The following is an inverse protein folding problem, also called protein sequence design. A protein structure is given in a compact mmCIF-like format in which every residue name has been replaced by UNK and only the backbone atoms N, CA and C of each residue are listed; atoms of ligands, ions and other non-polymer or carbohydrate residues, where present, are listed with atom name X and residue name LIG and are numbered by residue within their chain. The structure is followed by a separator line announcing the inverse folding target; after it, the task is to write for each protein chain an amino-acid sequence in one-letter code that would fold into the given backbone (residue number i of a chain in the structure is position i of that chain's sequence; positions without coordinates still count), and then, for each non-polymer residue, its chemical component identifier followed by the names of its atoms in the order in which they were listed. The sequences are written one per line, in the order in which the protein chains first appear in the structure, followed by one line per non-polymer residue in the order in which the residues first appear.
data_IF_772972282279
#
_entry.id   IF_772972282279
#
_cell.length_a   1.000
_cell.length_b   1.000
_cell.length_c   1.000
_cell.angle_alpha   90.00
_cell.angle_beta   90.00
_cell.angle_gamma   90.00
#
_symmetry.space_group_name_H-M   'P 1'
#
loop_
_entity.id
_entity.type
_entity.pdbx_description
1 polymer ?
#
# COMPACT_ATOMS: atom_id res chain seq x y z
N UNK A 1 30.04 -52.93 42.34
CA UNK A 1 31.05 -53.42 41.95
C UNK A 1 30.84 -53.34 40.76
N UNK A 2 31.77 -52.81 40.11
CA UNK A 2 32.86 -52.93 38.85
C UNK A 2 32.12 -53.54 37.79
N UNK A 3 32.12 -52.87 36.69
CA UNK A 3 33.27 -52.86 35.98
C UNK A 3 33.14 -51.79 34.62
N UNK A 4 34.50 -50.64 34.65
CA UNK A 4 34.75 -49.88 32.65
C UNK A 4 35.23 -51.16 32.07
N UNK A 5 34.69 -50.73 30.85
CA UNK A 5 35.38 -51.33 30.11
C UNK A 5 35.45 -49.87 28.68
N UNK A 6 36.46 -49.61 28.73
CA UNK A 6 37.13 -48.18 27.37
C UNK A 6 37.26 -49.47 26.35
N UNK A 7 36.83 -49.11 24.80
CA UNK A 7 37.42 -49.18 23.60
C UNK A 7 37.42 -47.94 22.72
N UNK A 8 38.96 -47.43 22.41
CA UNK A 8 39.23 -46.35 21.83
C UNK A 8 39.39 -47.03 19.66
N UNK A 9 38.43 -45.72 19.21
CA UNK A 9 39.26 -45.23 18.34
C UNK A 9 38.64 -46.06 16.87
N UNK A 10 38.14 -44.86 15.87
CA UNK A 10 38.45 -44.45 14.54
C UNK A 10 37.35 -43.60 13.46
N UNK A 11 37.75 -42.58 13.63
CA UNK A 11 37.74 -41.89 13.01
C UNK A 11 37.00 -42.36 11.17
N UNK A 12 36.01 -41.90 10.61
CA UNK A 12 36.66 -41.84 9.09
C UNK A 12 36.17 -39.85 8.73
N UNK A 13 37.20 -40.08 8.10
CA UNK A 13 37.36 -38.71 7.16
C UNK A 13 36.68 -38.58 6.09
N UNK A 14 35.50 -38.34 5.75
CA UNK A 14 34.35 -37.95 4.60
C UNK A 14 35.15 -36.72 4.16
N UNK A 15 35.89 -36.38 3.29
CA UNK A 15 35.72 -35.49 2.51
C UNK A 15 34.68 -34.62 1.52
N UNK A 16 33.87 -33.61 1.71
CA UNK A 16 33.28 -32.97 1.08
C UNK A 16 33.84 -32.35 0.02
N UNK A 17 33.04 -32.39 -0.87
CA UNK A 17 33.47 -31.42 -2.58
C UNK A 17 33.42 -30.35 -2.14
N UNK A 18 34.82 -29.84 -2.98
CA UNK A 18 34.97 -28.19 -2.93
C UNK A 18 33.44 -27.61 -3.45
N UNK A 19 32.96 -26.57 -3.28
CA UNK A 19 31.70 -25.93 -4.07
C UNK A 19 32.77 -24.95 -4.82
N UNK A 20 32.67 -25.26 -6.28
CA UNK A 20 33.19 -24.05 -7.33
C UNK A 20 32.74 -23.06 -6.90
N UNK A 21 33.77 -22.07 -7.16
CA UNK A 21 34.52 -20.61 -6.95
C UNK A 21 32.97 -19.87 -8.15
N UNK A 22 32.13 -19.42 -7.63
CA UNK A 22 31.03 -19.07 -8.77
C UNK A 22 31.84 -17.64 -9.43
N UNK A 23 32.24 -17.29 -10.45
CA UNK A 23 33.41 -16.20 -11.27
C UNK A 23 33.03 -14.85 -10.77
N UNK A 24 34.15 -14.12 -10.01
CA UNK A 24 33.56 -12.69 -9.47
C UNK A 24 33.27 -11.70 -10.52
N UNK A 25 33.90 -12.32 -12.19
CA UNK A 25 33.64 -11.48 -13.33
C UNK A 25 32.19 -11.35 -13.64
N UNK A 26 31.34 -12.26 -13.05
CA UNK A 26 29.82 -12.36 -13.41
C UNK A 26 29.19 -11.63 -13.03
N UNK A 27 29.59 -11.05 -12.03
CA UNK A 27 29.01 -10.83 -10.57
C UNK A 27 29.45 -9.01 -10.34
N UNK A 28 30.63 -8.75 -11.12
CA UNK A 28 30.92 -7.11 -11.70
C UNK A 28 30.27 -6.59 -12.64
N UNK A 29 29.82 -7.62 -13.54
CA UNK A 29 29.27 -7.52 -15.02
C UNK A 29 27.69 -7.02 -15.15
N UNK A 30 26.98 -8.08 -13.79
CA UNK A 30 25.83 -7.57 -13.73
C UNK A 30 25.71 -6.21 -12.77
N UNK A 31 26.47 -5.72 -11.85
CA UNK A 31 26.70 -4.61 -11.22
C UNK A 31 26.50 -3.36 -12.22
N UNK A 32 27.85 -3.46 -12.98
CA UNK A 32 27.98 -2.48 -14.25
C UNK A 32 27.19 -2.13 -15.05
N UNK A 33 26.27 -2.90 -15.58
CA UNK A 33 25.47 -2.70 -16.90
C UNK A 33 24.08 -2.39 -16.16
N UNK A 34 23.77 -2.44 -15.15
CA UNK A 34 21.75 -1.77 -14.23
C UNK A 34 22.67 -0.70 -13.86
N UNK A 35 23.67 -0.13 -13.49
CA UNK A 35 24.03 1.21 -12.81
C UNK A 35 24.56 2.60 -14.05
N UNK A 36 24.86 1.94 -15.07
CA UNK A 36 25.43 2.43 -16.30
C UNK A 36 24.14 3.18 -17.40
N UNK A 37 23.67 2.15 -17.57
CA UNK A 37 22.36 2.49 -18.58
C UNK A 37 21.16 2.82 -17.85
N UNK A 38 21.31 3.11 -16.67
CA UNK A 38 19.63 4.02 -15.75
C UNK A 38 20.44 5.68 -15.74
N UNK A 39 21.75 5.99 -15.60
CA UNK A 39 21.95 7.20 -15.34
C UNK A 39 22.24 7.97 -16.85
N UNK A 40 22.93 7.12 -17.96
CA UNK A 40 22.26 7.90 -19.56
C UNK A 40 20.84 8.24 -19.46
N UNK A 41 19.95 7.57 -19.19
CA UNK A 41 18.35 8.36 -19.40
C UNK A 41 17.99 9.19 -18.72
N UNK A 42 18.80 9.85 -17.48
CA UNK A 42 18.77 11.23 -16.57
C UNK A 42 19.21 12.45 -17.26
N UNK A 43 18.46 13.40 -18.36
CA UNK A 43 18.85 14.31 -18.60
C UNK A 43 19.80 15.21 -17.96
N UNK A 44 21.28 15.55 -18.26
CA UNK A 44 22.35 16.31 -17.29
C UNK A 44 21.73 17.34 -17.12
N UNK A 45 21.08 17.94 -17.01
CA UNK A 45 20.81 18.98 -16.00
C UNK A 45 20.09 18.77 -14.92
N UNK A 46 19.88 17.43 -14.57
CA UNK A 46 19.81 17.30 -13.38
C UNK A 46 21.02 17.74 -11.89
N UNK A 47 21.63 17.26 -12.51
CA UNK A 47 23.27 17.69 -11.63
C UNK A 47 22.83 18.84 -10.90
N UNK A 48 22.26 19.92 -10.62
CA UNK A 48 21.91 20.98 -9.93
C UNK A 48 20.56 21.02 -9.38
N UNK A 49 20.83 20.54 -7.93
CA UNK A 49 19.56 20.56 -6.70
C UNK A 49 18.64 21.40 -7.17
N UNK A 50 17.22 21.70 -7.54
CA UNK A 50 16.14 22.37 -7.76
C UNK A 50 16.64 22.83 -6.12
N UNK A 51 16.98 22.60 -5.02
CA UNK A 51 16.87 23.38 -3.88
C UNK A 51 18.01 23.40 -3.07
N UNK A 52 19.30 23.21 -4.24
CA UNK A 52 20.56 23.37 -3.25
C UNK A 52 21.24 24.18 -2.19
N UNK A 53 20.55 25.83 -2.94
CA UNK A 53 20.97 26.53 -1.79
C UNK A 53 19.76 27.73 -1.62
N UNK A 54 19.96 28.53 -0.65
CA UNK A 54 18.96 29.01 -0.37
C UNK A 54 17.99 29.26 0.81
N UNK A 55 16.90 29.86 0.51
CA UNK A 55 15.97 29.93 1.73
C UNK A 55 15.08 28.52 1.69
N UNK A 56 15.31 27.98 0.80
CA UNK A 56 14.08 26.85 -0.18
C UNK A 56 15.66 25.32 0.08
N UNK A 57 16.14 25.59 0.58
CA UNK A 57 17.21 24.51 1.98
C UNK A 57 16.06 23.61 2.18
N UNK A 58 16.37 22.23 2.27
CA UNK A 58 15.13 21.20 3.25
C UNK A 58 16.19 21.45 5.13
N UNK A 59 15.04 21.62 4.94
CA UNK A 59 15.43 21.78 7.08
C UNK A 59 16.00 20.35 7.67
N UNK A 60 15.70 19.36 7.11
CA UNK A 60 16.00 18.05 7.86
C UNK A 60 16.23 17.24 6.38
N UNK A 61 17.51 16.81 5.99
CA UNK A 61 18.12 15.78 5.14
C UNK A 61 18.11 14.50 5.23
N UNK A 62 18.41 13.66 6.22
CA UNK A 62 17.83 12.67 5.87
C UNK A 62 16.40 12.75 6.58
N UNK A 63 15.81 11.81 5.79
CA UNK A 63 14.40 11.84 6.36
C UNK A 63 13.88 10.04 6.02
N UNK A 64 13.41 9.92 7.32
CA UNK A 64 12.96 8.49 7.57
C UNK A 64 11.14 8.23 7.18
N UNK A 65 11.18 8.04 6.15
CA UNK A 65 9.98 7.12 5.64
C UNK A 65 9.65 5.74 5.99
N UNK A 66 8.81 5.60 6.90
CA UNK A 66 8.22 3.96 6.68
C UNK A 66 7.17 3.63 6.13
N UNK A 67 7.14 2.22 5.85
CA UNK A 67 6.62 1.43 5.26
C UNK A 67 6.16 -0.15 5.75
N UNK A 68 4.91 -0.68 5.26
CA UNK A 68 5.06 -2.42 5.80
C UNK A 68 6.02 -2.99 3.98
N UNK A 69 5.40 -3.98 4.25
CA UNK A 69 5.69 -4.96 3.32
C UNK A 69 4.68 -5.37 2.27
N UNK A 70 4.72 -4.27 0.92
CA UNK A 70 3.52 -4.57 0.24
C UNK A 70 3.93 -3.60 -0.96
N UNK A 71 3.55 -3.91 -2.14
CA UNK A 71 4.38 -4.08 -3.91
C UNK A 71 4.33 -2.17 -3.58
N UNK A 72 3.01 -1.68 -2.88
CA UNK A 72 2.46 -0.13 -3.38
C UNK A 72 3.59 1.05 -2.48
N UNK A 73 4.63 -0.05 -1.82
CA UNK A 73 5.62 1.51 -1.01
C UNK A 73 6.69 1.45 -2.47
N UNK A 74 6.42 0.97 -3.85
CA UNK A 74 7.58 0.93 -4.51
C UNK A 74 7.99 2.42 -4.89
N UNK A 75 7.32 3.25 -4.63
CA UNK A 75 7.67 4.82 -5.28
C UNK A 75 8.50 5.06 -3.98
N UNK A 76 8.59 4.90 -2.86
CA UNK A 76 8.83 5.29 -1.49
C UNK A 76 10.72 4.97 -2.17
N UNK A 77 10.59 3.28 -2.16
CA UNK A 77 12.26 2.84 -2.30
C UNK A 77 12.47 3.06 -3.63
N UNK A 78 12.10 3.50 -4.98
CA UNK A 78 12.33 3.55 -6.02
C UNK A 78 13.35 5.33 -6.09
N UNK A 79 12.28 6.33 -5.21
CA UNK A 79 12.89 7.32 -5.27
C UNK A 79 14.28 7.60 -4.27
N UNK A 80 14.48 6.51 -3.60
CA UNK A 80 16.13 6.36 -2.92
C UNK A 80 16.95 5.55 -3.63
N UNK A 81 16.35 4.36 -4.01
CA UNK A 81 17.16 3.66 -5.02
C UNK A 81 17.78 4.23 -6.15
N UNK A 82 17.23 5.06 -7.05
CA UNK A 82 17.56 5.74 -8.11
C UNK A 82 17.95 7.03 -8.01
N UNK A 83 18.56 7.21 -6.87
CA UNK A 83 18.93 8.60 -6.22
C UNK A 83 18.19 9.71 -6.60
N UNK A 84 17.02 9.78 -6.66
CA UNK A 84 16.27 11.04 -6.77
C UNK A 84 15.64 11.63 -5.62
N UNK A 85 15.84 11.26 -4.65
CA UNK A 85 15.63 11.97 -3.08
C UNK A 85 17.33 13.22 -3.49
N UNK A 86 18.23 12.78 -3.66
CA UNK A 86 20.02 13.67 -3.86
C UNK A 86 19.48 14.86 -4.19
N UNK A 87 18.53 14.27 -5.61
CA UNK A 87 18.55 15.39 -6.42
C UNK A 87 18.01 16.63 -5.75
N UNK A 88 17.25 16.29 -4.85
CA UNK A 88 16.33 17.50 -4.05
C UNK A 88 16.67 17.83 -2.69
N UNK A 89 18.22 17.13 -2.44
CA UNK A 89 18.82 17.96 -1.23
C UNK A 89 18.46 16.99 -0.18
N UNK A 90 17.43 15.83 -0.14
CA UNK A 90 17.25 14.79 0.82
C UNK A 90 17.93 13.12 0.89
N UNK A 91 18.03 12.51 1.92
CA UNK A 91 18.67 11.32 1.80
C UNK A 91 17.06 10.21 2.74
N UNK A 92 15.80 9.96 1.56
CA UNK A 92 15.13 9.12 1.99
C UNK A 92 15.98 7.81 2.60
N UNK A 93 14.88 7.74 3.71
CA UNK A 93 15.55 6.27 4.53
C UNK A 93 14.13 5.51 4.91
N UNK A 94 14.11 4.47 3.78
CA UNK A 94 12.94 3.50 3.95
C UNK A 94 13.01 2.71 4.88
N UNK A 95 12.11 3.18 6.08
CA UNK A 95 12.11 2.18 7.38
C UNK A 95 11.19 1.48 7.59
N UNK A 96 11.17 -0.23 7.29
CA UNK A 96 10.40 -1.37 7.40
C UNK A 96 9.68 -1.26 8.49
N UNK A 97 8.36 -1.46 8.75
CA UNK A 97 7.13 -1.47 10.02
C UNK A 97 6.89 -3.19 9.42
N UNK A 98 6.48 -3.75 11.31
CA UNK A 98 6.05 -4.69 10.85
C UNK A 98 4.51 -4.39 10.79
N UNK A 99 3.87 -3.82 11.44
CA UNK A 99 2.15 -3.37 11.24
C UNK A 99 1.58 -2.10 10.69
N UNK A 100 0.20 -1.85 11.18
CA UNK A 100 -0.15 -0.57 10.93
C UNK A 100 0.23 0.21 12.16
N UNK A 101 -0.10 -0.45 13.14
CA UNK A 101 0.12 0.14 14.58
C UNK A 101 1.55 0.68 14.74
N UNK A 102 2.57 0.13 14.46
CA UNK A 102 3.33 -0.13 14.53
C UNK A 102 3.94 1.09 13.58
N UNK A 103 3.52 1.66 12.16
CA UNK A 103 3.77 2.65 11.65
C UNK A 103 2.95 3.83 12.06
N UNK A 104 1.84 3.75 13.21
CA UNK A 104 1.14 4.99 13.53
C UNK A 104 1.82 5.35 14.69
N UNK A 105 2.03 4.39 15.49
CA UNK A 105 2.93 4.91 17.11
C UNK A 105 4.09 5.81 16.73
N UNK A 106 4.85 5.24 15.68
CA UNK A 106 6.43 5.83 15.23
C UNK A 106 6.17 6.90 14.57
N UNK A 107 5.06 7.12 13.58
CA UNK A 107 4.54 8.47 12.95
C UNK A 107 4.34 9.42 14.11
N UNK A 108 3.29 9.25 15.02
CA UNK A 108 2.61 9.75 16.42
C UNK A 108 3.77 10.60 17.03
N UNK A 109 4.67 9.53 17.68
CA UNK A 109 5.77 10.11 17.97
C UNK A 109 7.08 10.74 17.41
N UNK A 110 7.37 10.34 16.47
CA UNK A 110 8.21 11.44 15.42
C UNK A 110 10.03 10.26 15.32
N UNK A 111 9.33 8.84 15.85
CA UNK A 111 10.81 8.09 15.38
C UNK A 111 10.68 7.94 13.64
N UNK A 112 9.62 8.28 13.17
CA UNK A 112 9.71 7.81 11.80
C UNK A 112 8.57 9.59 11.22
N UNK A 113 9.96 10.45 10.41
CA UNK A 113 9.69 11.27 9.73
C UNK A 113 7.90 11.44 9.00
N UNK A 114 7.90 10.62 8.44
CA UNK A 114 6.96 10.29 6.97
C UNK A 114 6.36 8.89 6.95
N UNK A 115 5.90 8.53 6.68
CA UNK A 115 5.18 7.24 6.24
C UNK A 115 4.14 6.55 5.28
N UNK A 116 4.34 5.72 4.49
CA UNK A 116 3.33 5.10 3.69
C UNK A 116 2.87 4.88 4.49
N UNK A 117 1.46 5.47 4.25
CA UNK A 117 0.42 5.43 5.63
C UNK A 117 -0.68 4.85 4.76
N UNK A 118 -1.91 4.13 5.43
CA UNK A 118 -3.30 3.90 4.63
C UNK A 118 -3.93 5.52 4.71
N UNK A 119 -4.59 5.65 3.49
CA UNK A 119 -5.22 6.94 3.49
C UNK A 119 -6.52 7.28 4.23
N UNK A 120 -7.19 5.94 4.87
CA UNK A 120 -8.02 6.11 5.77
C UNK A 120 -7.41 6.55 7.47
N UNK A 121 -6.36 5.61 7.35
CA UNK A 121 -6.19 5.66 8.74
C UNK A 121 -5.57 7.06 9.14
N UNK A 122 -4.72 7.99 8.00
CA UNK A 122 -4.92 9.11 8.34
C UNK A 122 -5.82 10.18 8.75
N UNK A 123 -7.33 9.78 7.87
CA UNK A 123 -8.34 10.56 8.79
C UNK A 123 -8.45 10.16 9.98
N UNK A 124 -8.40 8.69 10.14
CA UNK A 124 -8.78 7.78 11.59
C UNK A 124 -7.89 8.45 12.66
N UNK A 125 -6.56 9.01 12.10
CA UNK A 125 -5.80 10.31 13.33
C UNK A 125 -6.37 11.13 13.61
N UNK A 126 -6.94 11.96 12.71
CA UNK A 126 -7.06 13.43 12.50
C UNK A 126 -8.72 13.48 13.22
N UNK A 127 -9.20 12.52 13.30
CA UNK A 127 -10.61 12.86 14.23
C UNK A 127 -10.58 11.65 15.45
N UNK A 128 -9.27 11.35 15.79
CA UNK A 128 -9.08 10.70 17.51
C UNK A 128 -9.71 8.73 17.10
N UNK A 129 -10.20 8.15 15.61
CA UNK A 129 -10.83 7.19 15.95
C UNK A 129 -9.95 5.82 15.15
N UNK A 130 -8.48 6.77 14.73
CA UNK A 130 -7.84 5.32 14.38
C UNK A 130 -6.27 5.24 15.80
N UNK A 131 -6.45 5.67 16.56
CA UNK A 131 -5.34 5.55 18.35
C UNK A 131 -6.05 7.12 18.46
N UNK A 132 -4.95 7.63 19.37
CA UNK A 132 -4.46 9.11 20.29
C UNK A 132 -4.72 10.13 19.06
N UNK A 133 -5.80 10.96 18.87
CA UNK A 133 -6.21 12.12 17.86
C UNK A 133 -4.74 12.88 17.91
N UNK A 134 -4.18 13.38 16.34
CA UNK A 134 -3.17 14.05 15.65
C UNK A 134 -3.50 14.48 14.86
N UNK A 135 -3.19 15.95 14.76
CA UNK A 135 -2.84 16.68 13.63
C UNK A 135 -2.30 16.25 12.19
N UNK A 136 -2.55 15.81 10.84
CA UNK A 136 -2.03 15.07 10.52
C UNK A 136 -1.66 15.61 9.21
N UNK A 137 -0.75 15.42 8.35
CA UNK A 137 -0.57 16.01 6.73
C UNK A 137 -1.25 14.93 5.80
N UNK A 138 -1.43 15.06 4.72
CA UNK A 138 -1.37 14.59 3.37
C UNK A 138 -0.44 15.10 2.54
N UNK A 139 0.66 14.94 2.36
CA UNK A 139 1.60 15.25 1.25
C UNK A 139 1.61 14.90 -0.30
N UNK A 140 0.68 13.72 -0.54
CA UNK A 140 0.49 12.96 -1.86
C UNK A 140 -0.13 11.90 -1.83
N UNK A 141 -1.05 11.28 -2.26
CA UNK A 141 -1.58 9.96 -2.66
C UNK A 141 0.10 9.12 -2.98
N UNK A 142 0.48 7.79 -2.73
CA UNK A 142 1.30 7.50 -3.13
C UNK A 142 1.16 6.25 -4.13
N UNK A 143 -0.48 6.17 -4.33
CA UNK A 143 -0.70 5.14 -5.22
C UNK A 143 -2.50 4.80 -5.85
N UNK A 144 -2.55 4.35 -7.31
CA UNK A 144 -4.02 4.14 -6.97
C UNK A 144 -4.03 2.20 -7.02
N UNK A 145 -5.23 1.71 -6.79
CA UNK A 145 -5.38 0.28 -6.53
C UNK A 145 -4.42 -0.62 -6.24
N UNK A 146 -4.51 -1.70 -6.34
CA UNK A 146 -3.53 -2.20 -6.08
C UNK A 146 -3.68 -3.58 -4.97
N UNK A 147 -5.22 -3.19 -4.57
CA UNK A 147 -5.65 -4.40 -3.43
C UNK A 147 -6.58 -5.33 -4.07
N UNK A 148 -7.15 -6.47 -3.41
CA UNK A 148 -7.81 -7.30 -3.35
C UNK A 148 -8.88 -8.03 -2.58
N UNK A 149 -10.11 -8.73 -2.85
CA UNK A 149 -10.66 -9.12 -1.79
C UNK A 149 -10.09 -10.86 -1.79
N UNK A 150 -9.60 -11.48 -1.19
CA UNK A 150 -9.36 -12.87 -1.57
C UNK A 150 -10.33 -13.83 -0.67
N UNK A 151 -10.26 -14.39 -0.68
CA UNK A 151 -11.50 -16.01 -0.15
C UNK A 151 -10.70 -16.80 -0.20
N UNK A 152 -11.01 -17.66 0.71
CA UNK A 152 -10.31 -19.03 0.94
C UNK A 152 -10.91 -19.71 0.12
N UNK A 153 -10.10 -20.64 -0.60
CA UNK A 153 -9.95 -22.05 -1.16
C UNK A 153 -10.88 -23.15 -0.94
N UNK A 154 -11.10 -23.32 0.81
CA UNK A 154 -12.41 -24.07 1.07
C UNK A 154 -13.23 -23.33 0.53
N UNK A 155 -13.91 -22.40 0.29
CA UNK A 155 -15.02 -21.31 0.30
C UNK A 155 -14.94 -21.40 -1.22
N UNK A 156 -14.38 -21.75 -2.43
CA UNK A 156 -14.52 -22.41 -3.78
C UNK A 156 -15.12 -24.07 -3.49
N UNK A 157 -14.80 -24.57 -2.57
CA UNK A 157 -15.23 -25.74 -2.80
C UNK A 157 -16.71 -26.23 -2.22
N UNK A 158 -16.83 -25.37 -1.66
CA UNK A 158 -18.68 -25.22 -1.39
C UNK A 158 -19.17 -24.26 -2.37
N UNK A 159 -18.35 -23.79 -3.56
CA UNK A 159 -19.35 -23.20 -4.47
C UNK A 159 -19.57 -21.46 -4.26
N UNK A 160 -18.69 -21.11 -3.67
CA UNK A 160 -18.13 -19.72 -4.05
C UNK A 160 -17.14 -18.95 -4.34
N UNK A 161 -17.75 -18.34 -5.35
CA UNK A 161 -17.18 -17.46 -6.61
C UNK A 161 -17.34 -16.14 -6.19
N UNK A 162 -18.05 -15.17 -5.61
CA UNK A 162 -18.28 -13.90 -5.55
C UNK A 162 -18.78 -13.82 -4.34
N UNK A 163 -19.45 -12.11 -4.06
CA UNK A 163 -20.17 -12.07 -2.97
C UNK A 163 -21.88 -12.46 -2.75
N UNK A 164 -22.10 -12.28 -3.77
CA UNK A 164 -23.34 -13.40 -4.14
C UNK A 164 -23.51 -14.55 -3.36
N UNK A 165 -22.64 -15.94 -4.08
CA UNK A 165 -22.95 -17.42 -3.49
C UNK A 165 -22.05 -17.33 -2.48
N UNK A 166 -21.21 -16.22 -1.80
CA UNK A 166 -20.98 -16.25 -0.26
C UNK A 166 -21.63 -15.82 0.20
N UNK A 167 -22.98 -14.88 0.35
CA UNK A 167 -24.02 -14.21 1.24
C UNK A 167 -25.11 -16.14 0.86
N UNK A 168 -25.20 -16.72 0.24
CA UNK A 168 -25.90 -17.81 -0.17
C UNK A 168 -25.50 -18.92 0.49
N UNK A 169 -24.07 -19.32 0.68
CA UNK A 169 -23.49 -19.74 1.62
C UNK A 169 -23.29 -19.73 2.59
N UNK A 170 -23.60 -18.41 3.84
CA UNK A 170 -24.02 -17.86 4.93
C UNK A 170 -25.15 -18.05 5.05
N UNK A 171 -25.97 -17.90 4.22
CA UNK A 171 -27.75 -17.84 4.77
C UNK A 171 -27.84 -19.23 5.06
N UNK A 172 -27.39 -20.47 4.07
CA UNK A 172 -27.53 -21.51 4.36
C UNK A 172 -26.91 -22.25 5.18
N UNK A 173 -25.34 -22.09 5.58
CA UNK A 173 -24.68 -22.38 6.71
C UNK A 173 -24.53 -21.70 8.01
N UNK A 174 -24.95 -21.77 8.64
CA UNK A 174 -25.33 -21.16 10.01
C UNK A 174 -23.91 -21.26 10.68
N UNK A 175 -22.40 -20.78 10.54
CA UNK A 175 -21.44 -20.62 11.54
C UNK A 175 -20.87 -19.53 11.34
N UNK A 176 -19.96 -19.31 11.77
CA UNK A 176 -18.88 -18.27 12.16
C UNK A 176 -17.92 -18.30 11.02
N UNK A 177 -18.34 -16.86 10.09
CA UNK A 177 -17.41 -16.46 8.76
C UNK A 177 -16.71 -15.21 9.31
N UNK A 178 -15.18 -15.37 9.41
CA UNK A 178 -14.29 -14.78 9.75
C UNK A 178 -13.06 -14.12 8.71
N UNK A 179 -13.46 -12.81 8.55
CA UNK A 179 -12.69 -12.31 7.56
C UNK A 179 -11.54 -11.20 8.07
N UNK A 180 -10.74 -10.81 7.25
CA UNK A 180 -9.46 -10.27 8.25
C UNK A 180 -9.43 -8.83 6.83
N UNK A 181 -9.01 -7.54 7.81
CA UNK A 181 -8.73 -6.51 7.23
C UNK A 181 -7.23 -5.99 7.91
N UNK A 182 -6.39 -4.64 7.11
CA UNK A 182 -4.98 -4.63 8.21
C UNK A 182 -5.14 -3.52 9.05
N UNK A 183 -6.33 -2.52 8.93
CA UNK A 183 -6.54 -1.59 10.42
C UNK A 183 -7.78 -0.96 10.37
N UNK A 184 -8.55 -0.66 11.05
CA UNK A 184 -10.18 -0.86 11.40
C UNK A 184 -10.55 0.30 10.68
N UNK A 185 -9.51 1.38 10.78
CA UNK A 185 -9.80 2.65 9.88
C UNK A 185 -9.21 2.85 8.48
N UNK A 186 -8.62 1.99 8.30
CA UNK A 186 -7.81 1.82 7.13
C UNK A 186 -8.35 1.67 5.65
N UNK A 187 -7.93 1.78 4.66
CA UNK A 187 -8.50 1.48 3.39
C UNK A 187 -9.14 -0.26 2.90
N UNK A 188 -8.15 -0.84 3.56
CA UNK A 188 -8.35 -2.12 3.57
C UNK A 188 -9.82 -2.69 4.16
N UNK A 189 -10.14 -1.83 5.26
CA UNK A 189 -11.48 -2.27 6.08
C UNK A 189 -12.47 -2.10 5.15
N UNK A 190 -12.42 -0.33 4.85
CA UNK A 190 -13.34 0.13 4.39
C UNK A 190 -13.80 -0.66 3.08
N UNK A 191 -12.81 -1.20 2.05
CA UNK A 191 -12.95 -1.85 0.99
C UNK A 191 -13.66 -3.27 1.23
N UNK A 192 -13.63 -4.23 2.15
CA UNK A 192 -14.08 -5.02 2.73
C UNK A 192 -15.45 -4.73 2.96
N UNK A 193 -15.67 -3.94 4.13
CA UNK A 193 -17.05 -3.51 4.71
C UNK A 193 -18.00 -3.27 3.71
N UNK A 194 -17.54 -2.23 2.62
CA UNK A 194 -18.17 -1.46 1.65
C UNK A 194 -18.83 -3.40 0.68
N UNK A 195 -17.62 -3.77 -0.10
CA UNK A 195 -18.38 -5.29 -0.41
C UNK A 195 -19.11 -6.48 -0.49
N UNK A 196 -19.19 -6.57 1.23
CA UNK A 196 -19.48 -7.29 2.07
C UNK A 196 -21.16 -6.69 2.54
N UNK A 197 -21.28 -5.65 2.16
CA UNK A 197 -22.83 -4.38 2.49
C UNK A 197 -23.34 -4.74 0.90
N UNK A 198 -22.78 -4.56 0.18
CA UNK A 198 -23.67 -4.61 -1.15
C UNK A 198 -24.07 -6.16 -1.61
N UNK A 199 -23.54 -6.92 -1.04
CA UNK A 199 -24.20 -8.35 -1.17
C UNK A 199 -25.33 -8.54 0.24
N UNK A 200 -25.63 -7.78 1.34
CA UNK A 200 -26.31 -8.01 1.87
C UNK A 200 -25.29 -8.60 3.36
N UNK A 201 -24.33 -8.33 3.43
CA UNK A 201 -23.81 -8.94 4.63
C UNK A 201 -23.18 -7.98 5.24
N UNK A 202 -23.70 -7.34 6.91
CA UNK A 202 -23.25 -6.68 7.70
C UNK A 202 -22.07 -7.17 8.22
N UNK A 203 -20.82 -6.63 8.07
CA UNK A 203 -19.58 -7.04 8.59
C UNK A 203 -19.48 -7.21 9.93
N UNK A 204 -20.32 -6.65 10.58
CA UNK A 204 -20.42 -6.54 12.46
C UNK A 204 -21.26 -7.10 13.05
N UNK A 205 -22.29 -7.93 12.22
CA UNK A 205 -23.40 -8.66 12.53
C UNK A 205 -23.59 -9.91 12.08
N UNK A 206 -23.01 -10.25 10.77
CA UNK A 206 -23.06 -11.65 10.07
C UNK A 206 -21.76 -12.34 9.93
N UNK A 207 -20.45 -11.44 10.31
CA UNK A 207 -19.65 -11.70 10.32
C UNK A 207 -18.16 -11.41 11.69
N UNK A 208 -17.32 -12.57 11.70
CA UNK A 208 -16.17 -12.21 12.49
C UNK A 208 -15.20 -10.96 12.06
N UNK A 209 -14.94 -9.73 12.21
CA UNK A 209 -13.74 -9.12 11.75
C UNK A 209 -12.80 -8.92 12.58
N UNK A 210 -11.50 -9.14 11.99
CA UNK A 210 -10.50 -9.34 12.31
C UNK A 210 -9.13 -8.74 12.02
N UNK A 211 -7.60 -8.19 12.63
CA UNK A 211 -7.09 -7.33 12.48
C UNK A 211 -5.86 -8.46 12.33
N UNK A 212 -5.27 -8.46 10.99
CA UNK A 212 -3.77 -9.20 10.90
C UNK A 212 -2.90 -8.51 9.42
N UNK A 213 -2.03 -8.34 10.24
CA UNK A 213 -0.86 -7.53 9.31
C UNK A 213 -0.65 -8.02 8.20
N UNK A 214 -0.08 -7.55 6.84
CA UNK A 214 -0.24 -7.85 5.74
C UNK A 214 0.83 -8.90 5.58
N UNK A 215 1.92 -8.97 6.03
CA UNK A 215 2.82 -10.34 5.90
C UNK A 215 1.97 -11.90 6.33
N UNK A 216 1.17 -11.46 7.07
CA UNK A 216 0.84 -12.84 7.73
C UNK A 216 -0.59 -13.10 7.35
N UNK A 217 -1.09 -12.58 6.23
CA UNK A 217 -2.44 -12.76 5.80
C UNK A 217 -2.55 -14.24 5.43
N UNK A 218 -1.64 -14.17 4.16
CA UNK A 218 -2.10 -15.57 3.62
C UNK A 218 -1.08 -16.91 4.49
N UNK A 219 -0.52 -16.92 5.80
CA UNK A 219 -0.20 -18.11 6.80
C UNK A 219 -1.89 -17.97 7.72
N UNK A 220 -2.03 -17.13 7.60
CA UNK A 220 -3.49 -17.04 8.28
C UNK A 220 -4.18 -17.73 7.93
N UNK A 221 -4.57 -17.19 6.15
CA UNK A 221 -5.51 -18.43 5.56
C UNK A 221 -5.37 -19.59 5.57
N UNK A 222 -4.32 -19.96 5.27
CA UNK A 222 -3.37 -21.50 5.21
C UNK A 222 -3.95 -21.97 6.77
N UNK A 223 -3.88 -21.74 7.44
CA UNK A 223 -3.88 -22.26 9.03
C UNK A 223 -5.87 -22.49 9.07
N UNK A 224 -6.58 -21.88 8.00
CA UNK A 224 -7.72 -22.05 8.56
C UNK A 224 -8.54 -20.47 9.79
N UNK A 225 -7.31 -19.77 10.04
CA UNK A 225 -8.04 -18.81 10.99
C UNK A 225 -9.08 -17.83 10.80
N UNK A 226 -8.73 -17.66 9.16
CA UNK A 226 -10.18 -16.74 8.32
C UNK A 226 -10.32 -17.67 7.27
N UNK A 227 -11.49 -17.06 6.48
CA UNK A 227 -12.59 -17.01 5.84
C UNK A 227 -11.91 -16.42 4.25
N UNK A 228 -11.92 -15.19 4.95
CA UNK A 228 -11.28 -14.42 3.63
C UNK A 228 -10.70 -13.27 3.97
N UNK A 229 -9.82 -12.20 3.33
CA UNK A 229 -9.46 -10.95 3.48
C UNK A 229 -9.59 -9.38 2.23
N UNK A 230 -9.06 -8.39 2.85
CA UNK A 230 -8.85 -7.58 1.82
C UNK A 230 -7.45 -6.61 2.40
N UNK A 231 -6.56 -6.88 1.33
CA UNK A 231 -4.77 -6.84 1.10
C UNK A 231 -4.37 -5.92 0.19
N UNK A 232 -3.26 -4.80 0.25
CA UNK A 232 -2.46 -4.73 -0.67
C UNK A 232 -2.02 -5.78 -1.16
N UNK A 233 -1.69 -5.43 -2.74
CA UNK A 233 -0.76 -6.67 -2.99
C UNK A 233 0.90 -6.78 -2.71
N UNK A 234 1.62 -7.47 -2.55
CA UNK A 234 1.18 -8.61 -3.26
C UNK A 234 0.79 -10.40 -2.83
N UNK A 235 0.23 -10.09 -1.52
CA UNK A 235 -0.88 -11.05 -0.53
C UNK A 235 -1.99 -11.43 -0.77
N UNK A 236 -2.54 -10.74 -2.00
CA UNK A 236 -3.53 -11.66 -2.73
C UNK A 236 -2.71 -12.83 -4.03
N UNK A 237 -1.90 -11.79 -5.06
CA UNK A 237 -1.41 -12.97 -5.52
C UNK A 237 -0.36 -13.80 -4.89
N UNK A 238 0.51 -14.00 -4.05
CA UNK A 238 0.43 -15.12 -2.79
C UNK A 238 -0.23 -15.90 -2.48
N UNK A 239 -1.34 -15.61 -2.01
CA UNK A 239 -2.20 -16.65 -2.05
C UNK A 239 -2.70 -17.65 -2.95
N UNK A 240 -2.66 -16.99 -4.22
CA UNK A 240 -3.61 -18.08 -5.13
C UNK A 240 -2.23 -18.73 -6.00
N UNK A 241 -0.95 -18.04 -6.23
CA UNK A 241 0.61 -18.87 -6.36
C UNK A 241 0.37 -20.23 -5.80
N UNK A 242 -0.27 -20.06 -4.05
CA UNK A 242 0.26 -20.92 -3.23
C UNK A 242 -1.21 -21.69 -3.37
N UNK A 243 -2.34 -21.79 -4.17
CA UNK A 243 -3.19 -22.68 -3.90
C UNK A 243 -4.16 -22.57 -2.99
N UNK A 244 -4.19 -21.76 -2.10
CA UNK A 244 -5.25 -21.23 -0.55
C UNK A 244 -6.41 -20.27 -0.84
N UNK A 245 -6.35 -19.63 -1.93
CA UNK A 245 -7.35 -18.68 -1.97
C UNK A 245 -7.68 -18.26 -3.22
N UNK A 246 -8.60 -17.46 -4.02
CA UNK A 246 -8.95 -16.69 -4.87
C UNK A 246 -9.16 -15.58 -4.57
N UNK A 247 -8.94 -14.63 -5.88
CA UNK A 247 -9.69 -13.49 -5.85
C UNK A 247 -10.99 -13.47 -6.12
N UNK A 248 -11.85 -12.35 -5.13
CA UNK A 248 -12.90 -12.62 -5.53
C UNK A 248 -13.73 -11.34 -6.64
N UNK A 249 -12.97 -10.12 -6.24
CA UNK A 249 -12.86 -8.69 -6.57
C UNK A 249 -11.33 -8.28 -6.15
N UNK A 250 -11.08 -7.47 -7.35
CA UNK A 250 -9.99 -6.44 -7.39
C UNK A 250 -10.39 -5.06 -6.77
N UNK A 251 -9.86 -4.58 -5.95
CA UNK A 251 -10.60 -2.60 -5.45
C UNK A 251 -11.21 -1.81 -6.39
N UNK A 252 -9.93 -1.52 -7.63
CA UNK A 252 -10.24 -1.43 -8.54
C UNK A 252 -11.76 -1.05 -9.77
N UNK A 253 -12.31 -2.75 -9.41
CA UNK A 253 -13.66 -2.81 -9.93
C UNK A 253 -14.72 -2.60 -9.08
N UNK A 254 -14.13 -2.59 -7.53
CA UNK A 254 -14.97 -1.80 -6.39
C UNK A 254 -15.02 -0.06 -7.04
N UNK A 255 -14.19 0.09 -6.86
CA UNK A 255 -13.95 1.71 -7.21
C UNK A 255 -13.04 2.19 -8.31
N UNK A 256 -12.89 2.18 -9.40
CA UNK A 256 -11.46 2.57 -10.51
C UNK A 256 -10.64 3.98 -10.22
N UNK A 257 -9.51 3.34 -10.11
CA UNK A 257 -8.53 4.95 -9.90
C UNK A 257 -8.53 5.25 -8.31
N UNK A 258 -9.44 4.69 -7.61
CA UNK A 258 -9.43 4.97 -5.67
C UNK A 258 -8.01 4.95 -5.27
N UNK A 259 -8.00 6.10 -4.16
CA UNK A 259 -6.65 5.94 -3.41
C UNK A 259 -6.07 5.24 -2.72
N UNK A 260 -5.30 4.79 -2.04
CA UNK A 260 -4.77 3.69 -1.73
C UNK A 260 -4.02 4.01 -0.53
N UNK A 261 -2.55 4.28 -0.74
CA UNK A 261 -1.79 4.79 0.35
C UNK A 261 -1.09 6.38 0.01
N UNK A 262 -1.36 7.25 0.95
CA UNK A 262 -0.60 8.80 1.37
C UNK A 262 1.02 8.32 1.82
N UNK A 263 1.43 9.55 1.31
CA UNK A 263 2.57 9.76 1.91
C UNK A 263 2.05 11.14 3.31
N UNK A 264 2.15 10.21 4.28
CA UNK A 264 1.54 11.35 5.51
C UNK A 264 2.69 11.57 6.22
N UNK A 265 2.93 12.46 6.80
CA UNK A 265 3.34 13.10 8.23
C UNK A 265 1.98 13.88 9.13
N UNK A 266 3.33 14.10 10.44
CA UNK A 266 2.31 15.11 11.19
C UNK A 266 2.36 16.44 11.09
N UNK A 267 1.10 17.53 11.35
CA UNK A 267 1.20 18.39 10.56
C UNK A 267 2.15 19.47 11.33
N UNK A 268 2.59 19.08 12.52
CA UNK A 268 3.95 19.66 13.19
C UNK A 268 5.18 19.44 12.35
N UNK A 269 5.26 18.47 12.07
CA UNK A 269 6.45 18.23 10.88
C UNK A 269 6.69 18.70 9.60
N UNK A 270 5.06 18.98 8.97
CA UNK A 270 5.21 19.63 7.51
C UNK A 270 5.16 21.08 7.86
N UNK A 271 4.69 22.48 9.13
CA UNK A 271 4.90 23.18 9.60
C UNK A 271 6.38 23.37 9.55
N UNK A 272 6.78 22.43 10.20
CA UNK A 272 8.38 22.74 10.59
C UNK A 272 9.82 22.69 9.56
N UNK A 273 9.04 21.64 8.64
CA UNK A 273 10.04 21.15 7.79
C UNK A 273 9.35 20.89 6.27
N UNK A 274 8.87 22.07 5.81
CA UNK A 274 7.92 22.74 4.83
C UNK A 274 8.82 21.89 3.85
N UNK A 275 10.29 22.35 3.40
CA UNK A 275 11.09 22.09 2.18
C UNK A 275 11.57 20.79 2.21
N UNK A 276 11.69 20.27 3.48
CA UNK A 276 12.01 18.31 3.29
C UNK A 276 11.11 18.02 2.83
N UNK A 277 9.52 18.01 3.02
CA UNK A 277 8.20 17.76 3.16
C UNK A 277 7.88 17.87 1.45
N UNK A 278 8.41 18.81 0.59
CA UNK A 278 8.60 19.46 -0.87
C UNK A 278 9.37 18.69 -1.76
N UNK A 279 10.44 18.46 -1.15
CA UNK A 279 11.72 17.63 -1.53
C UNK A 279 11.59 16.59 -2.08
N UNK A 280 11.06 15.20 -0.49
CA UNK A 280 10.71 14.28 -0.61
C UNK A 280 9.20 13.78 -1.46
N UNK A 281 8.30 14.65 -1.31
CA UNK A 281 7.14 14.73 -2.59
C UNK A 281 7.44 14.47 -3.97
N UNK A 282 8.56 15.72 -4.33
CA UNK A 282 8.95 15.89 -5.40
C UNK A 282 9.73 14.61 -6.04
N UNK A 283 10.85 13.69 -4.79
CA UNK A 283 11.39 12.53 -5.20
C UNK A 283 10.62 11.40 -5.94
N UNK A 284 9.14 11.31 -5.16
CA UNK A 284 8.42 10.42 -4.93
C UNK A 284 7.90 10.30 -6.22
N UNK A 285 7.24 11.53 -6.56
CA UNK A 285 6.55 11.80 -7.94
C UNK A 285 7.25 11.64 -9.43
N UNK A 286 8.51 11.66 -8.76
CA UNK A 286 9.25 11.50 -10.15
C UNK A 286 9.82 9.42 -10.19
N UNK A 287 9.85 9.21 -8.98
CA UNK A 287 9.39 7.80 -9.08
C UNK A 287 8.45 6.75 -9.43
N UNK A 288 7.29 7.62 -9.22
CA UNK A 288 6.39 7.31 -9.39
C UNK A 288 6.10 7.33 -10.87
N UNK A 289 6.59 8.18 -11.33
CA UNK A 289 6.74 8.54 -12.78
C UNK A 289 7.57 7.16 -13.65
N UNK A 290 8.51 7.47 -13.14
CA UNK A 290 9.60 6.07 -13.95
C UNK A 290 8.88 4.73 -13.80
N UNK A 291 8.34 4.46 -12.79
CA UNK A 291 7.23 3.29 -12.33
C UNK A 291 6.37 3.34 -13.83
N UNK A 292 5.73 3.75 -13.56
CA UNK A 292 4.39 4.24 -14.59
C UNK A 292 5.06 4.26 -16.43
N UNK A 293 6.30 4.45 -16.41
CA UNK A 293 6.59 5.01 -17.46
C UNK A 293 6.87 3.94 -18.82
N UNK A 294 6.93 2.10 -18.42
CA UNK A 294 7.26 1.06 -19.21
C UNK A 294 7.41 0.22 -18.27
N UNK A 295 6.80 -1.38 -19.04
CA UNK A 295 7.03 -2.51 -18.67
C UNK A 295 8.02 -3.32 -17.98
N UNK A 296 9.19 -2.45 -18.58
CA UNK A 296 10.43 -2.44 -18.16
C UNK A 296 10.81 -2.06 -16.62
N UNK A 297 10.66 -0.90 -16.73
CA UNK A 297 10.35 -0.08 -15.33
C UNK A 297 9.82 -0.83 -14.43
N UNK A 298 8.39 -1.50 -14.57
CA UNK A 298 7.85 -2.11 -13.46
C UNK A 298 8.20 -3.12 -13.15
N UNK A 299 8.89 -4.28 -14.15
CA UNK A 299 9.90 -5.18 -13.99
C UNK A 299 10.97 -5.14 -12.88
N UNK A 300 11.78 -4.06 -13.57
CA UNK A 300 13.07 -3.27 -12.85
C UNK A 300 12.62 -3.23 -11.06
N UNK A 301 11.52 -2.51 -11.05
CA UNK A 301 10.97 -2.28 -9.92
C UNK A 301 10.12 -3.08 -9.38
N UNK A 302 9.81 -4.43 -9.36
CA UNK A 302 9.34 -5.58 -8.66
C UNK A 302 10.43 -6.58 -8.57
N UNK A 303 12.06 -6.44 -8.93
CA UNK A 303 13.04 -6.62 -8.90
C UNK A 303 13.57 -6.09 -7.76
N UNK A 304 13.59 -4.92 -7.53
CA UNK A 304 14.31 -3.84 -6.53
C UNK A 304 13.46 -4.22 -5.07
N UNK A 305 12.23 -4.63 -5.09
CA UNK A 305 11.04 -4.25 -3.94
C UNK A 305 11.07 -5.60 -3.40
N UNK A 306 11.64 -6.61 -4.32
CA UNK A 306 11.12 -8.06 -3.88
C UNK A 306 12.49 -8.58 -2.45
N UNK A 307 13.20 -7.63 -2.90
CA UNK A 307 14.80 -8.10 -1.64
C UNK A 307 13.77 -8.36 -0.10
N UNK A 308 14.81 -8.64 0.62
CA UNK A 308 14.27 -8.64 2.04
C UNK A 308 14.52 -7.63 2.90
N UNK A 309 14.81 -6.77 2.33
CA UNK A 309 14.76 -5.63 3.06
C UNK A 309 13.64 -4.62 2.86
N UNK A 310 12.78 -5.29 2.24
CA UNK A 310 11.72 -4.58 1.52
C UNK A 310 10.61 -5.51 1.64
N UNK A 311 10.23 -6.32 0.57
CA UNK A 311 8.30 -7.27 0.38
C UNK A 311 9.38 -8.05 0.84
N UNK A 312 10.17 -8.51 0.62
CA UNK A 312 10.79 -9.97 1.33
C UNK A 312 9.73 -11.43 0.20
N UNK A 313 9.62 -11.40 -0.90
CA UNK A 313 8.71 -11.94 -1.54
C UNK A 313 9.63 -12.38 -3.20
N UNK A 314 9.23 -13.39 -3.51
CA UNK A 314 10.00 -13.39 -4.71
C UNK A 314 9.21 -12.82 -6.06
N UNK A 315 10.42 -12.12 -7.04
CA UNK A 315 9.82 -11.25 -8.47
C UNK A 315 8.28 -11.52 -8.65
N UNK A 316 8.17 -13.27 -9.28
CA UNK A 316 7.28 -13.29 -10.01
C UNK A 316 5.60 -13.36 -9.22
N UNK A 317 6.00 -12.79 -7.76
CA UNK A 317 4.37 -12.83 -7.22
C UNK A 317 4.47 -11.07 -7.12
N UNK A 318 5.42 -10.62 -7.15
CA UNK A 318 4.89 -8.96 -7.36
C UNK A 318 5.13 -8.86 -8.44
N UNK A 319 5.39 -9.07 -9.79
CA UNK A 319 5.72 -8.67 -11.29
C UNK A 319 3.97 -8.59 -11.85
N UNK A 320 3.35 -9.82 -11.83
CA UNK A 320 2.50 -9.59 -12.77
C UNK A 320 0.87 -8.84 -12.23
N UNK A 321 0.79 -8.47 -11.45
CA UNK A 321 -0.44 -7.53 -10.77
C UNK A 321 -0.16 -6.42 -10.78
N UNK A 322 1.64 -6.48 -10.66
CA UNK A 322 2.01 -4.45 -11.14
C UNK A 322 2.02 -4.42 -12.77
N UNK A 323 2.29 -5.37 -13.04
CA UNK A 323 1.50 -5.30 -14.47
C UNK A 323 0.78 -5.22 -15.25
N UNK A 324 -0.49 -5.37 -14.09
CA UNK A 324 -2.05 -5.95 -15.31
C UNK A 324 -2.51 -6.88 -15.33
N UNK A 325 -1.66 -7.78 -14.95
CA UNK A 325 -2.11 -9.56 -15.52
C UNK A 325 -2.82 -9.88 -14.16
N UNK A 326 -4.07 -10.70 -14.04
CA UNK A 326 -3.94 -11.48 -13.11
C UNK A 326 -4.63 -12.56 -13.34
N UNK A 327 -4.72 -13.52 -12.19
CA UNK A 327 -5.48 -14.59 -12.05
C UNK A 327 -6.00 -14.65 -11.14
N UNK A 328 -7.43 -14.92 -11.36
CA UNK A 328 -7.91 -15.14 -9.98
C UNK A 328 -8.20 -16.41 -8.94
N UNK A 329 -7.15 -17.46 -9.34
CA UNK A 329 -7.12 -18.55 -9.39
C UNK A 329 -8.06 -19.53 -9.17
N UNK A 330 -9.26 -19.42 -9.49
CA UNK A 330 -10.50 -20.67 -10.14
C UNK A 330 -10.69 -19.94 -11.32
N UNK A 331 -9.66 -20.38 -12.85
CA UNK A 331 -9.88 -20.17 -13.77
C UNK A 331 -10.06 -19.01 -14.69
N UNK A 332 -10.16 -18.11 -13.99
CA UNK A 332 -10.15 -16.78 -14.67
C UNK A 332 -8.88 -15.85 -14.77
N UNK A 333 -8.12 -15.55 -16.32
CA UNK A 333 -7.08 -14.54 -16.67
C UNK A 333 -7.60 -13.51 -17.09
N UNK A 334 -7.01 -12.26 -17.41
CA UNK A 334 -7.14 -11.06 -17.88
C UNK A 334 -6.30 -10.16 -17.04
N UNK A 335 -5.74 -9.00 -18.30
CA UNK A 335 -5.19 -7.95 -18.34
C UNK A 335 -5.85 -6.89 -17.87
N UNK A 336 -5.50 -6.38 -16.96
CA UNK A 336 -6.50 -4.89 -16.30
C UNK A 336 -5.68 -3.60 -16.50
N UNK A 337 -6.19 -2.80 -17.52
CA UNK A 337 -5.44 -1.16 -18.02
C UNK A 337 -5.82 -0.73 -16.54
N UNK A 338 -6.48 -0.73 -15.59
CA UNK A 338 -6.95 -0.01 -14.39
C UNK A 338 -5.68 -0.78 -13.07
N UNK A 339 -4.73 -1.59 -13.32
CA UNK A 339 -3.62 -2.24 -11.99
C UNK A 339 -3.33 -0.89 -11.43
N UNK A 340 -2.59 -0.94 -10.73
CA UNK A 340 -1.88 -0.29 -9.52
C UNK A 340 -1.06 0.87 -10.49
N UNK A 341 -1.34 1.77 -10.22
CA UNK A 341 -0.48 2.86 -10.33
C UNK A 341 -0.01 4.29 -9.72
N UNK A 342 1.17 4.62 -9.89
CA UNK A 342 2.11 5.39 -8.90
C UNK A 342 1.79 6.65 -9.25
N UNK A 343 1.48 7.10 -10.87
CA UNK A 343 1.50 8.15 -11.24
C UNK A 343 0.39 9.01 -12.18
N UNK A 344 0.44 8.07 -13.16
CA UNK A 344 -1.43 8.49 -14.04
C UNK A 344 -1.17 9.77 -14.39
N UNK A 345 0.45 10.67 -15.06
CA UNK A 345 0.28 11.94 -14.98
C UNK A 345 -0.54 12.65 -14.18
N UNK A 346 0.56 12.85 -12.96
CA UNK A 346 0.10 13.37 -11.63
C UNK A 346 -1.97 12.63 -10.90
N UNK A 347 -2.38 12.25 -11.75
CA UNK A 347 -3.89 11.95 -11.31
C UNK A 347 -4.33 11.04 -10.03
N UNK A 348 -3.14 10.00 -10.40
CA UNK A 348 -2.84 9.27 -9.24
C UNK A 348 -2.18 9.37 -7.64
N UNK A 349 -1.13 10.64 -7.61
CA UNK A 349 -0.53 11.02 -6.74
C UNK A 349 -1.36 12.84 -5.97
N UNK A 350 -2.29 13.30 -6.68
CA UNK A 350 -2.83 14.39 -6.17
C UNK A 350 -3.95 14.00 -5.01
N UNK A 351 -3.69 14.45 -3.86
CA UNK A 351 -4.74 14.57 -2.38
C UNK A 351 -5.99 14.78 -2.92
N UNK A 352 -6.58 14.50 -3.68
CA UNK A 352 -8.30 15.00 -3.73
C UNK A 352 -8.83 15.27 -2.31
N UNK A 353 -9.37 16.26 -2.61
CA UNK A 353 -10.39 16.53 -1.09
C UNK A 353 -11.62 15.28 -0.91
N UNK A 354 -12.22 15.23 -2.09
CA UNK A 354 -13.17 14.03 -2.30
C UNK A 354 -12.50 13.03 -1.93
N UNK A 355 -11.75 12.67 -1.54
CA UNK A 355 -10.75 11.22 -1.72
C UNK A 355 -10.87 10.83 -0.23
N UNK A 356 -10.63 11.86 0.59
CA UNK A 356 -10.50 12.10 2.53
C UNK A 356 -11.96 12.20 2.66
N UNK A 357 -12.74 12.61 2.41
CA UNK A 357 -14.29 13.19 2.49
C UNK A 357 -14.50 11.69 2.11
N UNK A 358 -14.50 10.87 1.26
CA UNK A 358 -15.31 9.63 0.94
C UNK A 358 -14.50 8.91 2.54
N UNK A 359 -13.64 8.27 2.95
CA UNK A 359 -13.25 7.72 4.47
C UNK A 359 -13.59 8.45 5.16
N UNK A 360 -14.21 9.07 5.19
CA UNK A 360 -14.93 9.63 6.80
C UNK A 360 -16.51 9.58 6.61
N UNK A 361 -16.69 9.14 5.56
CA UNK A 361 -17.93 9.08 5.04
C UNK A 361 -18.24 7.35 5.61
N UNK A 362 -17.44 6.74 5.11
CA UNK A 362 -17.33 5.01 5.23
C UNK A 362 -17.13 4.81 7.10
N UNK A 363 -16.39 6.13 7.70
CA UNK A 363 -16.06 5.90 9.47
C UNK A 363 -17.46 6.16 9.97
N UNK A 364 -18.15 7.22 9.34
CA UNK A 364 -19.50 7.74 9.96
C UNK A 364 -20.11 6.42 9.87
N UNK A 365 -20.73 5.88 8.49
CA UNK A 365 -21.04 4.62 8.01
C UNK A 365 -21.30 3.34 9.07
N UNK A 366 -19.88 2.94 8.79
CA UNK A 366 -19.45 2.05 9.96
C UNK A 366 -19.48 2.32 11.81
N UNK A 367 -19.62 3.56 12.38
CA UNK A 367 -19.96 3.67 13.53
C UNK A 367 -19.08 3.79 14.08
N UNK A 368 -17.83 4.10 13.49
CA UNK A 368 -16.37 4.81 13.89
C UNK A 368 -16.08 6.53 14.34
N UNK A 369 -17.21 6.66 13.39
CA UNK A 369 -17.17 8.84 13.95
C UNK A 369 -18.60 8.79 14.43
N UNK A 370 -19.23 8.80 15.42
CA UNK A 370 -19.95 9.37 16.29
C UNK A 370 -21.32 10.05 15.32
N UNK A 371 -20.87 11.41 15.53
CA UNK A 371 -21.07 12.33 14.52
C UNK A 371 -20.72 12.82 12.85
N UNK A 372 -21.15 13.41 12.39
CA UNK A 372 -20.57 13.66 10.83
C UNK A 372 -19.70 15.16 11.40
N UNK A 373 -18.16 15.11 10.78
CA UNK A 373 -17.74 16.15 10.89
C UNK A 373 -17.82 17.29 9.97
N UNK A 374 -17.42 18.33 9.61
CA UNK A 374 -17.30 19.37 8.74
C UNK A 374 -16.04 18.32 7.41
N UNK A 375 -16.65 17.87 6.78
CA UNK A 375 -16.00 17.05 6.02
C UNK A 375 -14.90 17.60 5.02
N UNK A 376 -15.68 18.85 4.41
CA UNK A 376 -14.99 19.89 3.63
C UNK A 376 -13.52 20.14 4.29
N UNK A 377 -14.19 21.05 5.75
CA UNK A 377 -12.79 21.54 6.47
C UNK A 377 -11.98 20.57 7.03
N UNK A 378 -12.33 19.29 7.43
CA UNK A 378 -10.65 18.71 7.85
C UNK A 378 -10.31 18.33 6.35
N UNK A 379 -10.84 17.62 5.07
CA UNK A 379 -9.93 17.45 4.50
C UNK A 379 -9.01 18.33 4.20
N UNK A 380 -9.79 19.85 3.80
CA UNK A 380 -9.01 20.75 3.62
C UNK A 380 -7.43 20.81 4.54
N UNK A 381 -7.78 20.41 5.53
CA UNK A 381 -7.07 20.93 7.03
C UNK A 381 -5.80 19.64 6.60
N UNK A 382 -6.25 18.30 6.28
CA UNK A 382 -5.68 17.28 6.03
C UNK A 382 -4.60 17.02 4.98
N UNK A 383 -5.68 17.08 3.72
CA UNK A 383 -4.51 17.57 2.34
C UNK A 383 -3.77 18.38 2.15
N UNK A 384 -2.40 18.45 2.44
CA UNK A 384 -1.37 19.77 1.63
C UNK A 384 -1.12 19.70 0.20
N UNK A 385 -2.83 20.47 0.12
CA UNK A 385 -2.37 20.89 -1.95
C UNK A 385 -1.43 21.75 -1.95
N UNK A 386 -1.27 22.51 -1.60
CA UNK A 386 -0.21 23.69 -1.31
C UNK A 386 1.37 23.48 -1.73
N UNK A 387 1.57 22.65 -1.22
CA UNK A 387 2.65 21.92 -0.48
C UNK A 387 2.95 20.69 -1.93
N UNK A 388 2.09 20.38 -2.07
CA UNK A 388 1.92 19.50 -3.41
C UNK A 388 1.74 19.89 -4.89
N UNK A 389 1.16 21.13 -4.88
CA UNK A 389 1.57 22.10 -6.18
C UNK A 389 3.09 22.10 -6.35
N UNK A 390 3.65 22.75 -4.89
CA UNK A 390 4.92 22.98 -5.49
C UNK A 390 5.94 22.07 -5.59
N UNK A 391 5.68 20.96 -5.09
CA UNK A 391 6.53 20.15 -5.14
C UNK A 391 6.36 19.31 -6.20
N UNK A 392 4.97 19.14 -7.50
CA UNK A 392 4.44 18.66 -8.81
C UNK A 392 5.17 19.60 -9.41
N UNK A 393 5.27 21.20 -9.53
CA UNK A 393 5.95 22.26 -9.77
C UNK A 393 7.30 21.66 -9.91
N UNK A 394 8.14 21.70 -8.76
CA UNK A 394 9.15 21.26 -9.31
C UNK A 394 9.91 19.97 -9.76
N UNK A 395 9.24 18.98 -10.08
CA UNK A 395 9.00 17.13 -10.58
C UNK A 395 8.42 17.52 -12.03
N UNK A 396 8.30 18.94 -12.40
CA UNK A 396 7.13 18.97 -13.82
C UNK A 396 6.00 18.00 -13.40
N UNK A 397 5.57 17.95 -12.81
CA UNK A 397 3.91 17.03 -12.74
C UNK A 397 2.74 17.27 -12.85
N UNK A 398 2.16 17.21 -14.16
CA UNK A 398 0.89 18.17 -14.46
C UNK A 398 -0.35 18.09 -13.22
N UNK A 399 -1.22 19.14 -13.02
CA UNK A 399 -2.23 19.21 -12.13
C UNK A 399 -3.21 18.89 -12.18
N UNK A 400 -4.33 18.34 -11.89
CA UNK A 400 -5.66 18.21 -11.96
C UNK A 400 -6.82 19.57 -12.57
N UNK A 401 -7.33 19.71 -12.51
CA UNK A 401 -8.34 21.24 -13.01
C UNK A 401 -8.82 21.60 -11.70
N UNK A 402 -9.28 20.43 -10.91
CA UNK A 402 -9.92 20.21 -10.09
C UNK A 402 -9.13 20.34 -8.46
N UNK A 403 -9.60 20.65 -7.22
CA UNK A 403 -9.27 19.84 -6.14
C UNK A 403 -10.20 18.95 -5.44
N UNK A 404 -10.79 18.67 -6.09
CA UNK A 404 -12.51 17.13 -5.98
C UNK A 404 -12.24 16.50 -7.42
N UNK A 405 -12.68 15.30 -7.36
CA UNK A 405 -13.15 14.19 -8.44
C UNK A 405 -14.25 13.49 -8.33
N UNK A 406 -14.90 13.51 -9.26
CA UNK A 406 -16.31 12.32 -9.19
C UNK A 406 -15.93 11.02 -9.55
N UNK A 407 -16.55 9.89 -9.18
CA UNK A 407 -16.12 8.48 -9.22
C UNK A 407 -17.70 7.92 -8.93
N UNK A 408 -18.02 6.56 -9.94
CA UNK A 408 -19.05 5.59 -9.97
C UNK A 408 -18.36 4.41 -9.16
N UNK A 409 -18.93 4.01 -8.36
CA UNK A 409 -18.66 2.67 -7.58
C UNK A 409 -19.15 2.10 -8.17
N UNK A 410 -19.06 0.40 -8.09
CA UNK A 410 -19.24 -0.79 -8.91
C UNK A 410 -21.45 -1.27 -8.62
N UNK A 411 -21.62 -0.56 -7.28
CA UNK A 411 -23.17 -0.84 -6.94
C UNK A 411 -24.37 0.55 -7.96
N UNK A 412 -23.38 1.37 -8.90
CA UNK A 412 -23.57 2.49 -9.36
C UNK A 412 -23.58 3.78 -8.85
N UNK A 413 -23.20 3.55 -7.23
CA UNK A 413 -23.47 4.89 -7.17
C UNK A 413 -22.39 6.10 -6.46
N UNK A 414 -22.66 7.35 -7.12
CA UNK A 414 -21.79 8.41 -7.48
C UNK A 414 -21.07 9.01 -6.40
N UNK A 415 -20.09 9.21 -6.13
CA UNK A 415 -19.24 9.73 -5.19
C UNK A 415 -18.54 11.20 -5.81
N UNK A 416 -18.96 12.62 -5.40
CA UNK A 416 -18.50 13.86 -6.01
C UNK A 416 -18.10 14.13 -4.90
N UNK A 417 -18.36 14.58 -3.65
CA UNK A 417 -17.99 15.06 -2.33
C UNK A 417 -19.34 15.87 -2.22
N UNK A 418 -20.15 16.06 -2.89
CA UNK A 418 -21.22 17.45 -2.68
C UNK A 418 -22.12 17.33 -1.71
N UNK A 419 -22.30 16.10 -1.17
CA UNK A 419 -23.44 16.01 0.22
C UNK A 419 -23.17 14.92 1.04
N UNK A 420 -21.61 14.68 1.62
CA UNK A 420 -21.15 13.80 2.05
C UNK A 420 -22.17 13.07 3.15
N UNK A 421 -22.57 14.01 4.61
CA UNK A 421 -23.43 13.17 5.45
C UNK A 421 -24.76 12.69 4.93
N UNK A 422 -25.11 13.52 3.49
CA UNK A 422 -26.92 11.98 3.15
C UNK A 422 -26.28 11.02 2.24
N UNK A 423 -24.93 11.17 1.83
CA UNK A 423 -24.19 10.02 0.70
C UNK A 423 -23.35 9.06 1.68
N UNK A 424 -23.19 9.19 3.59
CA UNK A 424 -23.24 8.16 4.68
C UNK A 424 -24.11 7.70 5.04
N UNK A 425 -25.21 8.73 4.92
CA UNK A 425 -26.75 8.09 5.87
C UNK A 425 -27.33 7.54 4.65
N UNK A 426 -27.17 7.52 3.33
CA UNK A 426 -27.76 6.65 2.43
C UNK A 426 -27.72 5.46 2.07
N UNK A 427 -27.30 4.05 2.85
CA UNK A 427 -26.62 3.29 2.88
C UNK A 427 -27.55 2.49 3.64
N UNK A 428 -28.21 1.21 3.31
CA UNK A 428 -29.12 0.48 3.65
C UNK A 428 -28.71 -0.26 5.20
N UNK A 429 -27.39 -0.83 4.81
CA UNK A 429 -25.90 -1.89 5.86
C UNK A 429 -25.16 -0.85 6.01
N UNK A 430 -25.39 -0.71 7.40
CA UNK A 430 -24.84 -0.05 8.46
C UNK A 430 -24.52 -0.51 9.92
N UNK A 431 -23.81 -0.01 10.86
CA UNK A 431 -23.36 -0.32 11.78
C UNK A 431 -24.43 0.36 12.83
#
# INVERSE_FOLDING_TARGET
MKEKTSITGLTPETSSPAVADANPTRRKLIQGIGSASILSLIDPMVKAGAWAAGSDAPEKTDVKVSFIALTDCSSVVMANHLGLDKKYGVKIIPTKEASWAAIRDKLVNGENDMSHILYGLVYGLQMGIGGQQKDMSVLMSLNNNGQAITLSKALYQKGVSDGASLKALMDKEKRDYTFAQTFPTGTHAMWLYYWLANYGINPFKDAKIITVPPPQMVANMRSGNMDGYCVGEPWNARAIIDGIGFTAITTQAIWQDHPEKALGTTSDFAKKCPNTCRAVTAAILEAGKYIDASTTNKHATAEVVSAPSFVNTDVSVIQDRMMGRYNNGIGKTWDDPHAMKFYNDGLATFPYLSDGMWFMTQHKRWGLLKEHPDYLAVAKKVNNIALYKEAATASKTPLPKSDMRSSKLFDGVVWNGSNPAAYADSFKIKA
#
